data_IF_921434206615
#
_entry.id   IF_921434206615
#
_cell.length_a   1.000
_cell.length_b   1.000
_cell.length_c   1.000
_cell.angle_alpha   90.00
_cell.angle_beta   90.00
_cell.angle_gamma   90.00
#
_symmetry.space_group_name_H-M   'P 1'
#
loop_
_entity.id
_entity.type
_entity.pdbx_description
1 polymer ?
#
# COMPACT_ATOMS: atom_id res chain seq x y z
N UNK A 1 -4.32 21.85 6.08
CA UNK A 1 -5.48 20.71 6.36
C UNK A 1 -4.79 19.73 6.56
N UNK A 2 -5.27 19.19 7.88
CA UNK A 2 -4.92 17.93 8.24
C UNK A 2 -4.99 16.83 7.73
N UNK A 3 -3.92 15.74 7.64
CA UNK A 3 -4.00 14.45 6.94
C UNK A 3 -4.80 13.20 7.79
N UNK A 4 -5.77 12.96 7.54
CA UNK A 4 -6.29 11.68 8.71
C UNK A 4 -6.11 10.36 7.59
N UNK A 5 -6.19 10.65 6.25
CA UNK A 5 -5.79 8.87 5.56
C UNK A 5 -4.81 9.63 4.53
N UNK A 6 -4.28 8.58 4.05
CA UNK A 6 -3.20 8.56 3.39
C UNK A 6 -2.85 7.35 2.64
N UNK A 7 -2.64 6.48 1.56
CA UNK A 7 -2.12 5.64 0.58
C UNK A 7 -1.04 5.68 0.24
N UNK A 8 0.08 4.42 0.17
CA UNK A 8 1.56 3.84 -0.05
C UNK A 8 1.26 2.98 -1.31
N UNK A 9 1.37 3.28 -2.16
CA UNK A 9 1.81 2.30 -3.07
C UNK A 9 3.13 1.91 -3.88
N UNK A 10 3.61 1.17 -4.51
CA UNK A 10 4.49 0.95 -5.59
C UNK A 10 4.73 0.41 -7.20
N UNK A 11 5.24 0.77 -7.80
CA UNK A 11 4.92 0.28 -9.02
C UNK A 11 5.98 0.71 -10.15
N UNK A 12 5.50 -0.19 -11.36
CA UNK A 12 6.60 0.38 -12.09
C UNK A 12 5.86 1.51 -13.65
N UNK A 13 6.79 2.44 -14.09
CA UNK A 13 6.40 2.84 -15.33
C UNK A 13 7.16 2.97 -16.09
N UNK A 14 6.57 2.70 -17.32
CA UNK A 14 7.57 3.11 -19.14
C UNK A 14 7.67 4.25 -19.48
N UNK A 15 9.33 4.79 -19.37
CA UNK A 15 9.46 6.50 -19.57
C UNK A 15 10.09 6.27 -21.23
N UNK A 16 9.46 7.12 -21.97
CA UNK A 16 9.83 7.25 -23.30
C UNK A 16 11.02 8.28 -22.99
N UNK A 17 11.96 7.16 -24.45
CA UNK A 17 13.25 8.03 -24.72
C UNK A 17 13.26 8.69 -26.18
N UNK A 18 14.22 9.65 -26.37
CA UNK A 18 14.66 9.51 -27.36
C UNK A 18 14.31 9.01 -28.57
N UNK A 19 13.47 9.13 -29.82
CA UNK A 19 13.33 9.16 -30.90
C UNK A 19 14.32 7.59 -31.07
N UNK A 20 14.32 6.41 -31.45
CA UNK A 20 15.37 5.36 -32.09
C UNK A 20 15.76 4.46 -30.29
N UNK A 21 15.62 5.08 -29.40
CA UNK A 21 16.06 4.45 -28.30
C UNK A 21 15.42 3.65 -27.24
N UNK A 22 15.95 2.62 -26.94
CA UNK A 22 14.61 1.79 -26.28
C UNK A 22 14.00 2.21 -25.12
N UNK A 23 12.72 2.20 -24.38
CA UNK A 23 12.32 2.22 -23.37
C UNK A 23 12.85 2.26 -22.11
N UNK A 24 12.65 2.82 -20.83
CA UNK A 24 13.43 2.33 -19.59
C UNK A 24 12.13 2.21 -18.52
N UNK A 25 11.76 1.04 -18.29
CA UNK A 25 11.01 0.55 -16.49
C UNK A 25 12.27 1.34 -15.73
N UNK A 26 11.24 2.08 -14.71
CA UNK A 26 11.71 2.52 -13.58
C UNK A 26 10.25 2.18 -12.60
N UNK A 27 11.27 2.00 -11.48
CA UNK A 27 10.23 1.60 -9.85
C UNK A 27 9.91 3.21 -9.60
N UNK A 28 8.67 3.07 -9.16
CA UNK A 28 8.33 4.22 -8.34
C UNK A 28 7.80 3.89 -7.58
N UNK A 29 7.53 4.87 -5.75
CA UNK A 29 6.40 4.78 -5.12
C UNK A 29 5.23 6.31 -5.08
N UNK A 30 4.22 6.15 -5.00
CA UNK A 30 3.35 7.23 -4.73
C UNK A 30 2.72 7.21 -3.44
N UNK A 31 2.58 8.02 -3.16
CA UNK A 31 1.68 8.69 -1.79
C UNK A 31 0.30 9.50 -2.23
N UNK A 32 -0.85 8.89 -1.89
CA UNK A 32 -2.20 9.72 -2.15
C UNK A 32 -2.28 10.30 -1.00
N UNK A 33 -2.75 11.34 -0.68
CA UNK A 33 -3.30 11.73 0.35
C UNK A 33 -4.58 12.47 0.00
N UNK A 34 -5.61 11.24 0.85
CA UNK A 34 -7.31 11.43 0.68
C UNK A 34 -7.44 12.46 0.54
N UNK A 35 -8.46 12.72 -0.97
CA UNK A 35 -8.88 14.33 -1.10
C UNK A 35 -8.44 15.82 -1.11
N UNK A 36 -6.77 15.42 -0.72
CA UNK A 36 -5.59 16.63 -0.58
C UNK A 36 -4.73 16.40 -2.49
N UNK A 37 -4.38 15.59 -2.54
CA UNK A 37 -4.05 15.47 -3.87
C UNK A 37 -2.63 13.61 -3.56
N UNK A 38 -2.09 13.46 -5.03
CA UNK A 38 -1.23 12.26 -5.24
C UNK A 38 0.18 13.31 -5.44
N UNK A 39 1.15 12.13 -5.24
CA UNK A 39 2.68 12.49 -5.10
C UNK A 39 3.26 11.13 -5.95
N UNK A 40 4.49 10.98 -7.00
CA UNK A 40 5.21 10.40 -6.93
C UNK A 40 6.45 10.00 -7.48
N UNK A 41 6.90 9.07 -6.98
CA UNK A 41 8.82 9.84 -6.60
C UNK A 41 9.64 8.44 -7.34
N UNK A 42 10.29 8.40 -8.18
CA UNK A 42 10.99 7.72 -8.73
C UNK A 42 12.46 7.34 -7.60
N UNK A 43 12.22 5.93 -7.29
CA UNK A 43 13.56 5.33 -6.05
C UNK A 43 14.04 6.49 -5.42
N UNK A 44 13.47 7.49 -5.03
CA UNK A 44 13.77 8.47 -4.21
C UNK A 44 12.56 8.30 -2.53
N UNK A 45 12.82 7.81 -1.87
CA UNK A 45 12.05 7.05 -0.48
C UNK A 45 11.93 8.52 0.15
N UNK A 46 13.17 8.88 -0.17
CA UNK A 46 13.65 10.27 1.30
C UNK A 46 12.98 11.29 0.68
N UNK A 47 12.67 11.80 -0.84
CA UNK A 47 11.65 13.16 -1.06
C UNK A 47 10.41 12.49 -0.78
N UNK A 48 9.90 11.40 -0.86
CA UNK A 48 8.54 11.10 -0.39
C UNK A 48 8.34 11.22 1.15
N UNK A 49 9.33 11.10 1.77
CA UNK A 49 8.99 10.45 3.24
C UNK A 49 9.50 12.05 3.64
N UNK A 50 10.15 13.11 2.85
CA UNK A 50 10.35 14.76 3.44
C UNK A 50 8.86 15.49 2.96
N UNK A 51 7.97 14.64 1.85
CA UNK A 51 6.69 15.39 1.40
C UNK A 51 5.61 15.22 2.56
N UNK A 52 5.43 13.72 3.02
CA UNK A 52 5.34 12.86 3.58
C UNK A 52 4.98 14.11 5.38
N UNK A 53 6.37 13.88 6.18
CA UNK A 53 6.62 14.34 7.02
C UNK A 53 5.99 16.23 7.26
N UNK A 54 6.62 16.49 6.06
CA UNK A 54 5.90 18.37 5.92
C UNK A 54 4.68 18.58 5.46
N UNK A 55 3.68 17.53 6.05
CA UNK A 55 2.04 17.73 6.14
C UNK A 55 1.62 17.24 8.05
N UNK A 56 1.07 18.41 7.83
CA UNK A 56 -0.27 17.91 9.51
C UNK A 56 -0.84 16.51 9.08
N UNK A 57 -0.32 15.61 10.02
CA UNK A 57 -0.92 14.44 10.17
C UNK A 57 -1.53 14.20 11.25
N UNK A 58 -3.18 13.18 11.23
CA UNK A 58 -3.82 13.05 12.33
C UNK A 58 -3.15 12.02 13.40
N UNK A 59 -4.21 11.67 14.39
CA UNK A 59 -3.21 10.66 15.18
C UNK A 59 -4.51 9.87 15.51
N UNK A 60 -4.96 8.94 15.53
CA UNK A 60 -4.04 7.70 14.80
C UNK A 60 -4.07 8.26 12.84
N UNK A 61 -2.88 8.12 11.92
CA UNK A 61 -2.94 8.32 11.09
C UNK A 61 -3.91 6.90 10.71
N UNK A 62 -4.55 6.64 9.55
CA UNK A 62 -5.04 5.62 8.32
C UNK A 62 -4.47 5.68 7.40
N UNK A 63 -3.54 4.62 7.17
CA UNK A 63 -2.29 4.19 6.73
C UNK A 63 -2.58 2.74 5.59
N UNK A 64 -3.09 3.24 4.14
CA UNK A 64 -3.07 1.58 3.44
C UNK A 64 -2.50 1.56 2.52
N UNK A 65 -1.90 0.30 2.30
CA UNK A 65 -0.85 -0.16 1.85
C UNK A 65 -0.75 -1.23 0.94
N UNK A 66 0.01 -1.75 -0.48
CA UNK A 66 -0.11 -2.65 -0.83
C UNK A 66 0.41 -3.90 -0.74
N UNK A 67 0.85 -4.30 -0.12
CA UNK A 67 1.38 -5.13 1.09
C UNK A 67 3.11 -5.45 1.09
N UNK A 68 3.81 -4.84 -0.13
CA UNK A 68 5.16 -4.80 -0.12
C UNK A 68 5.99 -4.41 0.56
N UNK A 69 7.11 -5.23 1.19
CA UNK A 69 8.13 -4.53 2.57
C UNK A 69 8.79 -3.31 2.17
N UNK A 70 8.61 -2.74 0.78
CA UNK A 70 8.92 -1.69 0.73
C UNK A 70 8.58 -0.41 0.86
N UNK A 71 6.95 -0.49 0.90
CA UNK A 71 5.92 0.77 1.25
C UNK A 71 5.91 0.30 2.84
N UNK A 72 6.06 -0.84 3.63
CA UNK A 72 5.78 -1.03 4.80
C UNK A 72 7.09 -0.61 5.69
N UNK A 73 8.44 -0.32 5.09
CA UNK A 73 9.39 0.22 5.40
C UNK A 73 8.95 1.81 5.52
N UNK A 74 8.26 2.33 4.62
CA UNK A 74 8.43 3.68 4.76
C UNK A 74 7.26 4.39 5.82
N UNK A 75 6.30 3.07 6.11
CA UNK A 75 4.90 3.36 7.24
C UNK A 75 6.02 3.81 8.38
N UNK A 76 6.92 2.68 8.40
CA UNK A 76 7.61 2.48 9.53
C UNK A 76 8.43 3.73 10.12
N UNK A 77 8.95 4.78 9.16
CA UNK A 77 9.49 5.70 9.44
C UNK A 77 8.29 7.17 10.12
N UNK A 78 6.89 6.67 9.81
CA UNK A 78 5.71 7.81 9.87
C UNK A 78 5.30 7.95 11.54
N UNK A 79 5.87 8.97 12.64
CA UNK A 79 5.67 9.00 13.45
C UNK A 79 5.84 7.62 14.33
N UNK A 80 4.74 7.62 16.02
CA UNK A 80 4.91 6.11 16.01
C UNK A 80 4.07 5.01 15.73
N UNK A 81 4.44 3.76 16.11
CA UNK A 81 3.24 2.76 15.22
C UNK A 81 2.07 3.18 16.08
N UNK A 82 1.91 3.55 17.86
CA UNK A 82 0.52 3.53 17.97
C UNK A 82 -0.15 4.63 17.76
N UNK A 83 0.25 5.29 16.60
CA UNK A 83 -0.46 6.84 15.97
C UNK A 83 -0.71 6.98 14.79
N UNK A 84 -0.63 5.18 14.10
CA UNK A 84 -0.98 4.83 13.03
C UNK A 84 -1.80 3.27 12.70
N UNK A 85 -2.72 3.56 11.68
CA UNK A 85 -3.76 2.39 11.76
C UNK A 85 -3.57 1.85 10.17
N UNK A 86 -2.82 0.93 10.07
CA UNK A 86 -1.73 0.27 8.52
C UNK A 86 -2.87 -0.87 8.44
N UNK A 87 -3.65 -0.71 7.10
CA UNK A 87 -4.49 -1.18 6.17
C UNK A 87 -3.83 -1.82 5.14
N UNK A 88 -3.94 -3.20 5.01
CA UNK A 88 -3.48 -3.95 3.98
C UNK A 88 -4.50 -3.70 2.67
N UNK A 89 -4.37 -3.41 1.35
CA UNK A 89 -5.01 -3.29 0.57
C UNK A 89 -5.90 -4.71 0.30
N UNK A 90 -7.35 -4.48 -0.11
CA UNK A 90 -7.92 -5.53 -0.53
C UNK A 90 -7.43 -6.28 -1.80
N UNK A 91 -7.71 -5.58 -3.05
CA UNK A 91 -7.09 -5.79 -4.26
C UNK A 91 -6.02 -6.67 -4.48
N UNK A 92 -4.90 -6.06 -3.36
CA UNK A 92 -3.27 -6.56 -3.19
C UNK A 92 -4.04 -7.56 -2.91
N UNK A 93 -4.09 -7.88 -1.69
CA UNK A 93 -4.09 -9.42 -0.97
C UNK A 93 -5.00 -10.22 -1.49
N UNK A 94 -5.91 -10.10 -1.97
CA UNK A 94 -6.89 -10.99 -3.43
C UNK A 94 -5.40 -11.54 -4.65
N UNK A 95 -4.99 -10.41 -5.36
CA UNK A 95 -4.06 -10.50 -5.60
C UNK A 95 -3.31 -11.56 -5.40
N UNK A 96 -2.69 -11.71 -4.43
CA UNK A 96 -1.70 -12.55 -3.60
C UNK A 96 -2.00 -13.38 -3.05
N UNK A 97 -3.35 -13.69 -3.22
CA UNK A 97 -4.18 -14.96 -3.00
C UNK A 97 -4.08 -16.12 -3.95
N UNK A 98 -4.49 -15.42 -4.74
CA UNK A 98 -4.55 -15.75 -6.38
C UNK A 98 -3.41 -16.30 -6.93
N UNK A 99 -1.94 -15.63 -6.35
CA UNK A 99 -0.84 -15.68 -6.96
C UNK A 99 -0.41 -16.76 -5.59
N UNK A 100 -0.50 -17.34 -4.96
CA UNK A 100 0.01 -18.94 -4.42
C UNK A 100 -0.68 -19.77 -4.88
N UNK A 101 -1.90 -20.07 -5.48
CA UNK A 101 -2.41 -20.82 -6.25
C UNK A 101 -3.32 -21.68 -5.48
N UNK A 102 -3.65 -23.11 -5.91
CA UNK A 102 -4.38 -24.13 -4.88
C UNK A 102 -5.52 -24.44 -5.81
N UNK A 103 -6.36 -25.66 -5.33
CA UNK A 103 -7.76 -25.30 -5.47
C UNK A 103 -8.48 -23.98 -5.65
N UNK A 104 -9.06 -23.85 -6.15
CA UNK A 104 -10.43 -22.75 -6.55
C UNK A 104 -10.94 -22.89 -5.54
N UNK A 105 -11.56 -24.03 -5.18
CA UNK A 105 -12.31 -24.03 -3.87
C UNK A 105 -11.59 -23.22 -2.62
N UNK A 106 -10.24 -23.61 -2.39
CA UNK A 106 -9.77 -23.85 -1.13
C UNK A 106 -9.16 -22.10 -1.67
N UNK A 107 -8.97 -21.49 -2.34
CA UNK A 107 -8.58 -19.80 -2.77
C UNK A 107 -10.39 -18.95 -2.19
N UNK A 108 -11.21 -19.79 -2.82
CA UNK A 108 -12.98 -18.77 -2.47
C UNK A 108 -12.84 -19.01 -0.81
N UNK A 109 -12.63 -20.52 -0.36
CA UNK A 109 -12.69 -20.46 1.34
C UNK A 109 -11.75 -19.71 2.53
N UNK A 110 -10.86 -19.23 1.57
CA UNK A 110 -9.86 -18.09 1.99
C UNK A 110 -10.03 -16.79 1.49
N UNK A 111 -10.94 -16.50 0.75
CA UNK A 111 -11.26 -15.12 0.17
C UNK A 111 -12.96 -14.98 1.43
N UNK A 112 -13.39 -15.52 1.12
CA UNK A 112 -14.69 -15.93 2.24
C UNK A 112 -14.15 -15.21 3.82
N UNK A 113 -13.10 -16.30 4.61
CA UNK A 113 -12.82 -15.75 4.87
C UNK A 113 -12.33 -14.76 5.58
N UNK A 114 -11.74 -14.10 4.73
CA UNK A 114 -11.00 -12.58 4.83
C UNK A 114 -12.11 -11.75 5.18
N UNK A 115 -13.00 -11.57 4.21
CA UNK A 115 -14.07 -10.71 3.77
C UNK A 115 -15.07 -10.47 5.09
N UNK A 116 -14.86 -11.89 5.91
CA UNK A 116 -15.69 -11.72 7.68
C UNK A 116 -14.58 -11.11 8.63
N UNK A 117 -13.40 -10.61 8.22
CA UNK A 117 -12.58 -10.07 8.77
C UNK A 117 -11.61 -11.06 9.91
N UNK A 118 -11.72 -11.96 9.19
CA UNK A 118 -10.59 -13.54 9.70
C UNK A 118 -11.04 -13.83 11.22
N UNK A 119 -12.67 -13.44 11.21
CA UNK A 119 -13.06 -13.85 12.47
C UNK A 119 -13.83 -15.46 11.83
N UNK A 120 -12.92 -16.03 11.92
CA UNK A 120 -13.85 -17.68 11.65
C UNK A 120 -15.16 -18.07 13.19
N UNK A 121 -15.84 -19.13 12.60
CA UNK A 121 -17.02 -19.36 13.29
C UNK A 121 -15.77 -19.93 14.58
N UNK A 122 -16.33 -19.67 15.39
CA UNK A 122 -15.79 -19.51 17.13
C UNK A 122 -16.38 -21.46 17.05
N UNK A 123 -15.87 -22.37 17.03
CA UNK A 123 -16.35 -23.00 17.91
C UNK A 123 -16.18 -23.18 19.34
N UNK A 124 -17.99 -22.92 19.70
CA UNK A 124 -18.05 -23.27 21.00
C UNK A 124 -17.06 -24.44 21.67
N UNK A 125 -16.56 -24.52 22.26
CA UNK A 125 -15.95 -25.21 23.96
C UNK A 125 -17.07 -26.55 24.10
#
# INVERSE_FOLDING_TARGET
MEVEEMSLDGGKVRLRTAKGKALIWRDYKAVSFHQLGVAAFFQDNSALLDLVNSQVLAKPLICLGDGHDGIWNLFRELGEKQERIEILDWYHLIENLYKVGGSFQGIEEVKCFLEEGGRGRRYPD
#
